data_IF_172676055739
#
_entry.id   IF_172676055739
#
_cell.length_a   1.000
_cell.length_b   1.000
_cell.length_c   1.000
_cell.angle_alpha   90.00
_cell.angle_beta   90.00
_cell.angle_gamma   90.00
#
_symmetry.space_group_name_H-M   'P 1'
#
loop_
_entity.id
_entity.type
_entity.pdbx_description
1 polymer ?
#
# COMPACT_ATOMS: atom_id res chain seq x y z
N UNK A 1 -2.49 14.52 8.68
CA UNK A 1 -3.50 13.50 7.77
C UNK A 1 -4.74 14.17 7.34
N UNK A 2 -5.76 15.02 7.88
CA UNK A 2 -7.01 15.44 7.54
C UNK A 2 -6.53 16.45 6.48
N UNK A 3 -6.13 17.41 6.13
CA UNK A 3 -5.26 17.94 4.87
C UNK A 3 -5.26 16.96 3.63
N UNK A 4 -4.33 15.60 3.51
CA UNK A 4 -4.09 15.08 2.94
C UNK A 4 -5.32 14.71 2.29
N UNK A 5 -6.46 13.54 2.85
CA UNK A 5 -7.19 12.94 2.78
C UNK A 5 -8.46 14.37 1.90
N UNK A 6 -8.28 15.33 2.94
CA UNK A 6 -9.52 16.03 2.18
C UNK A 6 -8.95 16.34 0.84
N UNK A 7 -7.46 16.90 1.00
CA UNK A 7 -6.91 17.26 -0.79
C UNK A 7 -7.27 16.33 -1.76
N UNK A 8 -6.94 14.73 -1.39
CA UNK A 8 -7.41 13.58 -2.25
C UNK A 8 -8.94 13.11 -3.12
N UNK A 9 -9.71 14.03 -1.78
CA UNK A 9 -11.11 14.10 -1.76
C UNK A 9 -11.74 15.26 -2.81
N UNK A 10 -11.09 16.62 -2.29
CA UNK A 10 -11.29 17.44 -3.45
C UNK A 10 -10.83 17.48 -4.92
N UNK A 11 -9.82 16.64 -4.97
CA UNK A 11 -9.06 16.36 -6.46
C UNK A 11 -10.09 15.54 -6.85
N UNK A 12 -10.54 14.00 -6.19
CA UNK A 12 -11.33 13.42 -6.97
C UNK A 12 -12.58 14.16 -7.42
N UNK A 13 -13.32 14.85 -6.59
CA UNK A 13 -14.40 15.71 -7.20
C UNK A 13 -14.32 16.27 -8.18
N UNK A 14 -12.98 17.07 -8.19
CA UNK A 14 -12.70 17.97 -9.52
C UNK A 14 -12.72 17.31 -10.84
N UNK A 15 -12.07 16.15 -10.98
CA UNK A 15 -11.77 14.77 -11.98
C UNK A 15 -12.79 15.12 -12.72
N UNK A 16 -14.21 14.36 -11.84
CA UNK A 16 -15.43 14.27 -12.61
C UNK A 16 -16.52 15.55 -12.99
N UNK A 17 -15.98 17.12 -12.01
CA UNK A 17 -16.33 17.44 -12.81
C UNK A 17 -15.89 18.05 -14.23
N UNK A 18 -14.57 18.04 -14.18
CA UNK A 18 -14.03 18.32 -15.86
C UNK A 18 -14.40 16.94 -16.60
N UNK A 19 -14.44 16.20 -16.24
CA UNK A 19 -15.06 14.63 -17.05
C UNK A 19 -16.42 14.85 -17.81
N UNK A 20 -17.41 16.14 -16.77
CA UNK A 20 -18.45 16.47 -17.80
C UNK A 20 -18.69 17.68 -18.73
N UNK A 21 -17.46 17.68 -18.83
CA UNK A 21 -16.95 19.20 -19.65
C UNK A 21 -16.16 18.88 -20.48
N UNK A 22 -15.57 17.90 -20.64
CA UNK A 22 -14.86 16.64 -21.26
C UNK A 22 -14.84 15.56 -21.86
N UNK A 23 -16.18 15.34 -22.58
CA UNK A 23 -16.52 13.69 -22.79
C UNK A 23 -15.82 13.42 -23.89
N UNK A 24 -14.32 13.99 -24.47
CA UNK A 24 -13.75 13.43 -25.38
C UNK A 24 -12.78 12.58 -24.87
N UNK A 25 -12.31 13.12 -23.21
CA UNK A 25 -11.60 12.52 -22.41
C UNK A 25 -11.86 11.63 -21.88
N UNK A 26 -11.26 10.28 -21.85
CA UNK A 26 -11.86 9.33 -20.69
C UNK A 26 -11.24 9.26 -19.52
N UNK A 27 -11.64 9.67 -18.56
CA UNK A 27 -10.72 9.74 -17.09
C UNK A 27 -11.03 8.51 -16.51
N UNK A 28 -10.15 7.97 -15.75
CA UNK A 28 -9.96 6.91 -14.98
C UNK A 28 -9.17 7.24 -13.45
N UNK A 29 -9.75 7.15 -12.27
CA UNK A 29 -9.09 7.34 -11.40
C UNK A 29 -8.98 6.09 -10.39
N UNK A 30 -7.93 5.91 -10.58
CA UNK A 30 -7.82 4.83 -9.54
C UNK A 30 -7.29 4.92 -7.89
N UNK A 31 -7.40 3.79 -6.54
CA UNK A 31 -7.42 4.16 -5.26
C UNK A 31 -6.76 3.06 -4.73
N UNK A 32 -5.52 3.60 -4.88
CA UNK A 32 -4.80 2.93 -3.92
C UNK A 32 -4.75 2.88 -2.47
N UNK A 33 -4.62 2.00 -1.34
CA UNK A 33 -4.63 1.92 -0.38
C UNK A 33 -3.27 2.76 0.06
N UNK A 34 -2.67 1.95 1.56
CA UNK A 34 -1.23 1.88 1.64
C UNK A 34 -0.64 0.81 0.73
N UNK A 35 0.39 1.34 -0.27
CA UNK A 35 1.24 0.87 -1.17
C UNK A 35 2.73 0.30 -0.72
N UNK A 36 2.76 -1.14 -0.92
CA UNK A 36 3.85 -1.65 -0.42
C UNK A 36 5.01 -2.16 -1.35
N UNK A 37 5.95 -2.56 -0.78
CA UNK A 37 6.72 -3.66 -1.86
C UNK A 37 8.28 -3.29 -2.43
N UNK A 38 8.65 -3.74 -3.18
CA UNK A 38 9.86 -3.62 -3.84
C UNK A 38 10.37 -1.96 -4.37
N UNK A 39 11.33 -1.92 -4.12
CA UNK A 39 11.82 -0.23 -5.20
C UNK A 39 11.91 -0.62 -6.32
N UNK A 40 11.97 0.20 -7.34
CA UNK A 40 12.31 -0.16 -8.24
C UNK A 40 13.77 -0.01 -8.44
N UNK A 41 15.05 -0.24 -9.20
CA UNK A 41 16.10 -0.51 -9.72
C UNK A 41 16.27 1.07 -9.43
N UNK A 42 17.81 1.25 -8.97
CA UNK A 42 17.93 2.81 -8.56
C UNK A 42 17.05 3.58 -8.39
N UNK A 43 16.32 3.57 -7.42
CA UNK A 43 15.45 4.08 -6.71
C UNK A 43 16.10 5.02 -5.80
N UNK A 44 15.94 6.32 -6.21
CA UNK A 44 17.09 7.38 -5.37
C UNK A 44 16.69 6.90 -3.98
N UNK A 45 17.73 6.60 -3.07
CA UNK A 45 17.54 6.68 -1.40
C UNK A 45 18.26 7.34 -0.67
N UNK A 46 17.86 8.31 0.12
CA UNK A 46 19.12 9.11 1.10
C UNK A 46 19.07 8.31 2.38
N UNK A 47 19.88 8.83 2.97
CA UNK A 47 20.37 8.89 4.47
C UNK A 47 19.19 8.65 5.44
N UNK A 48 18.06 9.34 5.08
CA UNK A 48 16.53 9.51 5.55
C UNK A 48 15.99 8.03 5.83
N UNK A 49 15.54 7.01 6.54
CA UNK A 49 14.40 6.07 6.42
C UNK A 49 13.32 6.54 5.99
N UNK A 50 12.67 7.54 5.95
CA UNK A 50 11.74 7.80 5.09
C UNK A 50 12.03 8.19 3.65
N UNK A 51 12.69 8.27 3.07
CA UNK A 51 13.32 8.05 1.56
C UNK A 51 12.57 6.78 1.42
N UNK A 52 12.55 5.58 1.70
CA UNK A 52 12.06 4.31 1.14
C UNK A 52 10.11 4.58 0.89
N UNK A 53 9.68 5.91 1.42
CA UNK A 53 8.08 5.73 0.79
C UNK A 53 7.41 5.05 1.65
N UNK A 54 6.53 5.27 1.65
CA UNK A 54 5.79 4.17 2.00
C UNK A 54 5.88 2.52 3.00
N UNK A 55 6.64 1.97 2.62
CA UNK A 55 7.56 1.29 3.23
C UNK A 55 8.35 1.11 4.71
N UNK A 56 8.45 2.67 4.78
CA UNK A 56 8.89 3.12 6.13
C UNK A 56 7.96 3.11 6.69
N UNK A 57 6.48 2.99 6.55
CA UNK A 57 5.22 2.66 7.65
C UNK A 57 5.63 1.31 8.46
N UNK A 58 5.23 0.36 6.90
CA UNK A 58 5.78 -1.15 7.20
C UNK A 58 7.04 -1.30 7.93
N UNK A 59 7.95 -0.83 8.13
CA UNK A 59 9.52 -1.09 8.84
C UNK A 59 9.61 -0.59 10.24
N UNK A 60 8.13 0.16 10.80
CA UNK A 60 8.61 0.62 11.85
C UNK A 60 8.22 -0.50 12.97
N UNK A 61 7.68 -2.15 12.18
CA UNK A 61 7.94 -3.27 13.15
C UNK A 61 9.03 -3.56 13.28
N UNK A 62 10.00 -3.41 12.96
CA UNK A 62 11.50 -4.12 13.50
C UNK A 62 12.47 -2.64 13.87
N UNK A 63 11.80 -1.24 13.46
CA UNK A 63 12.52 -0.45 13.57
C UNK A 63 12.16 0.20 14.94
N UNK A 64 10.53 0.21 15.67
CA UNK A 64 10.19 1.33 16.58
C UNK A 64 10.49 0.57 17.88
N UNK A 65 11.68 -0.61 18.30
CA UNK A 65 11.69 -0.98 19.71
C UNK A 65 10.58 -2.28 19.58
N UNK A 66 10.79 -2.89 20.50
CA UNK A 66 10.26 -4.12 20.78
C UNK A 66 8.69 -4.28 22.17
N UNK A 67 9.08 -2.86 22.81
CA UNK A 67 7.72 -2.40 23.65
C UNK A 67 6.75 -2.04 23.45
N UNK A 68 6.65 -1.80 22.12
CA UNK A 68 5.69 -0.98 20.92
C UNK A 68 5.04 -1.41 19.72
N UNK A 69 4.03 -1.71 19.42
CA UNK A 69 3.82 -1.26 17.85
C UNK A 69 4.03 -0.20 17.31
N UNK A 70 3.92 -0.21 15.91
CA UNK A 70 3.66 0.93 15.13
C UNK A 70 2.58 1.90 15.30
N UNK A 71 2.89 3.13 15.35
CA UNK A 71 1.70 4.08 15.36
C UNK A 71 0.69 3.77 13.85
N UNK A 72 0.90 3.46 13.26
CA UNK A 72 0.45 3.11 11.73
C UNK A 72 -0.97 2.29 11.97
N UNK A 73 -1.95 2.88 11.60
CA UNK A 73 -3.16 2.31 11.50
C UNK A 73 -3.92 2.15 10.30
N UNK A 74 -3.65 2.06 8.80
CA UNK A 74 -4.56 2.03 7.85
C UNK A 74 -4.13 0.38 7.74
N UNK A 75 -5.37 -0.88 7.94
CA UNK A 75 -5.31 -1.79 7.63
C UNK A 75 -5.17 -2.39 5.96
N UNK A 76 -5.39 -1.74 5.28
CA UNK A 76 -5.15 -2.09 3.87
C UNK A 76 -3.96 -2.21 3.36
N UNK A 77 -3.56 -2.81 2.40
CA UNK A 77 -2.56 -2.75 1.64
C UNK A 77 -2.31 -2.98 -0.02
N UNK A 78 -2.26 -2.71 -0.69
CA UNK A 78 -1.76 -2.93 -2.43
C UNK A 78 -0.23 -3.50 -2.65
N UNK A 79 0.33 -3.98 -3.41
CA UNK A 79 1.38 -4.15 -3.83
C UNK A 79 1.75 -3.25 -5.06
N UNK A 80 3.07 -2.31 -4.91
CA UNK A 80 2.96 -0.99 -5.85
C UNK A 80 3.10 -1.97 -7.51
N UNK A 81 3.31 -3.10 -7.40
CA UNK A 81 3.39 -4.33 -8.97
C UNK A 81 2.10 -4.10 -9.28
N UNK A 82 0.91 -4.37 -8.84
CA UNK A 82 -0.57 -4.35 -8.73
C UNK A 82 -0.70 -3.00 -9.06
N UNK A 83 -0.45 -2.45 -8.32
CA UNK A 83 -1.11 -0.63 -8.60
C UNK A 83 -0.58 -0.22 -10.03
N UNK A 84 0.90 -0.56 -10.12
CA UNK A 84 1.75 -0.34 -11.87
C UNK A 84 0.46 -1.19 -12.95
N UNK A 85 0.60 -2.20 -12.44
CA UNK A 85 -0.50 -3.15 -13.24
C UNK A 85 -1.77 -2.14 -13.78
N UNK A 86 -2.54 -2.40 -13.03
CA UNK A 86 -3.61 -1.66 -12.69
C UNK A 86 -3.52 -0.39 -13.73
N UNK A 87 -2.75 0.34 -13.31
CA UNK A 87 -2.50 1.67 -14.61
C UNK A 87 -2.63 1.15 -15.99
N UNK A 88 -1.71 0.88 -16.42
CA UNK A 88 -1.51 -0.25 -17.80
C UNK A 88 -2.81 -0.67 -18.13
N UNK A 89 -3.15 -1.47 -16.85
CA UNK A 89 -4.97 -2.09 -17.81
C UNK A 89 -6.01 -0.83 -17.80
N UNK A 90 -6.10 0.02 -16.92
CA UNK A 90 -7.21 1.49 -17.08
C UNK A 90 -6.52 2.54 -18.38
N UNK A 91 -5.70 2.32 -19.22
CA UNK A 91 -5.74 2.79 -20.47
C UNK A 91 -6.22 1.71 -21.45
N UNK A 92 -6.17 0.66 -21.09
CA UNK A 92 -7.25 -0.18 -22.22
C UNK A 92 -8.64 -0.38 -21.84
N UNK A 93 -8.87 0.07 -20.67
CA UNK A 93 -10.15 -0.28 -20.49
C UNK A 93 -11.32 0.92 -20.73
N UNK A 94 -12.00 0.21 -21.68
CA UNK A 94 -13.05 1.24 -22.35
C UNK A 94 -13.95 1.89 -21.22
N UNK A 95 -14.92 3.51 -21.74
CA UNK A 95 -15.62 3.76 -20.79
C UNK A 95 -16.95 3.01 -20.46
N UNK A 96 -17.05 3.33 -19.06
CA UNK A 96 -18.20 2.23 -18.79
C UNK A 96 -19.38 3.65 -18.58
N UNK A 97 -20.15 2.80 -19.09
CA UNK A 97 -21.58 3.37 -19.57
C UNK A 97 -22.37 3.52 -18.32
N UNK A 98 -22.89 4.73 -17.76
CA UNK A 98 -23.04 5.27 -16.80
C UNK A 98 -22.85 5.22 -15.41
N UNK A 99 -21.18 4.93 -15.25
CA UNK A 99 -20.71 4.88 -14.45
C UNK A 99 -19.59 5.31 -14.73
N UNK A 100 -18.66 6.30 -13.50
CA UNK A 100 -17.46 6.98 -13.30
C UNK A 100 -16.75 5.52 -12.85
N UNK A 101 -15.62 6.02 -14.14
CA UNK A 101 -14.39 4.69 -13.98
C UNK A 101 -13.43 5.05 -12.92
N UNK A 102 -13.87 4.83 -11.39
CA UNK A 102 -12.93 4.47 -9.93
C UNK A 102 -12.87 3.08 -10.02
N UNK A 103 -11.36 2.78 -8.90
CA UNK A 103 -11.12 1.75 -9.06
C UNK A 103 -10.58 1.41 -7.81
N UNK A 104 -10.87 0.72 -6.28
CA UNK A 104 -10.42 0.58 -5.45
C UNK A 104 -9.38 -0.29 -5.79
N UNK A 105 -7.66 -0.35 -5.63
CA UNK A 105 -6.70 -1.27 -5.42
C UNK A 105 -6.58 -1.92 -4.58
N UNK A 106 -7.18 -2.92 -4.12
CA UNK A 106 -6.84 -3.54 -2.46
C UNK A 106 -6.62 -4.92 -3.11
N UNK A 107 -5.25 -5.11 -1.88
CA UNK A 107 -4.93 -6.89 -2.60
C UNK A 107 -5.82 -7.50 -1.06
N UNK A 108 -5.00 -6.81 0.13
CA UNK A 108 -5.77 -7.72 1.55
C UNK A 108 -5.86 -6.45 2.63
N UNK A 109 -6.63 -7.30 3.56
CA UNK A 109 -6.38 -6.63 4.54
C UNK A 109 -5.30 -7.42 5.90
N UNK A 110 -4.73 -6.56 6.37
CA UNK A 110 -3.74 -7.18 7.24
C UNK A 110 -3.87 -6.72 8.40
N UNK A 111 -3.09 -7.26 9.72
CA UNK A 111 -3.28 -6.97 11.45
C UNK A 111 -1.71 -6.70 11.47
N UNK A 112 -1.56 -6.12 12.25
CA UNK A 112 0.10 -6.29 12.69
C UNK A 112 0.73 -7.77 13.23
N UNK A 113 -0.71 -8.05 13.95
CA UNK A 113 -0.57 -9.43 14.20
C UNK A 113 -0.04 -10.48 13.01
N UNK A 114 -0.82 -10.12 12.19
CA UNK A 114 0.02 -11.04 10.80
C UNK A 114 0.99 -10.74 10.07
N UNK A 115 1.63 -9.79 10.65
CA UNK A 115 2.83 -9.13 9.81
C UNK A 115 3.88 -9.61 11.03
N UNK A 116 3.42 -9.54 11.69
CA UNK A 116 4.82 -9.95 13.31
C UNK A 116 5.10 -11.83 13.05
N UNK A 117 3.49 -12.59 13.31
CA UNK A 117 3.91 -13.73 12.78
C UNK A 117 4.32 -14.14 11.18
N UNK A 118 4.30 -13.32 10.03
CA UNK A 118 5.16 -13.79 9.24
C UNK A 118 6.50 -13.53 9.18
N UNK A 119 7.09 -12.34 9.56
CA UNK A 119 8.46 -11.90 9.45
C UNK A 119 9.20 -13.19 10.96
N UNK A 120 8.50 -13.20 11.96
CA UNK A 120 8.97 -14.11 12.73
C UNK A 120 9.07 -15.66 11.34
N UNK A 121 8.27 -16.10 11.01
CA UNK A 121 8.37 -17.53 10.05
C UNK A 121 9.24 -17.20 8.82
N UNK A 122 9.54 -16.34 8.48
CA UNK A 122 10.31 -15.82 6.57
C UNK A 122 11.56 -15.37 7.36
N UNK A 123 11.82 -14.16 8.75
CA UNK A 123 13.31 -13.74 8.19
C UNK A 123 13.02 -14.00 10.19
N UNK A 124 13.50 -15.26 11.05
CA UNK A 124 13.80 -14.98 12.12
C UNK A 124 14.72 -14.74 12.80
N UNK A 125 16.35 -14.12 11.85
CA UNK A 125 16.93 -13.71 11.68
C UNK A 125 16.44 -11.58 12.54
N UNK A 126 15.52 -11.38 12.15
CA UNK A 126 14.59 -10.13 12.50
C UNK A 126 13.76 -10.33 14.18
N UNK A 127 13.63 -11.85 14.15
CA UNK A 127 12.63 -11.70 15.41
C UNK A 127 13.22 -11.15 17.19
N UNK A 128 14.52 -10.67 16.85
CA UNK A 128 14.73 -9.91 18.24
C UNK A 128 14.07 -8.51 18.23
N UNK A 129 14.36 -7.59 17.05
CA UNK A 129 13.64 -6.98 16.90
C UNK A 129 12.34 -6.50 16.84
N UNK A 130 10.99 -7.61 16.84
CA UNK A 130 9.87 -7.54 16.71
C UNK A 130 9.16 -7.14 18.01
N UNK A 131 7.75 -6.65 17.94
CA UNK A 131 7.19 -6.60 19.41
C UNK A 131 7.14 -7.74 20.06
N UNK A 132 7.36 -7.94 21.44
CA UNK A 132 7.46 -8.72 22.81
C UNK A 132 6.03 -9.57 22.07
N UNK A 133 6.13 -10.50 22.96
CA UNK A 133 4.65 -11.50 23.22
C UNK A 133 3.87 -11.14 24.27
N UNK A 134 3.20 -10.88 23.86
CA UNK A 134 2.17 -10.51 25.12
C UNK A 134 1.29 -9.02 24.79
N UNK A 135 1.96 -8.13 24.02
CA UNK A 135 1.65 -6.83 23.19
C UNK A 135 0.42 -7.09 22.65
N UNK A 136 -0.97 -6.21 23.23
CA UNK A 136 -1.94 -6.19 22.44
C UNK A 136 -1.71 -4.97 21.00
N UNK A 137 -1.51 -5.64 20.03
CA UNK A 137 -1.81 -4.80 18.85
C UNK A 137 -2.75 -4.10 18.58
N UNK A 138 -2.22 -2.83 17.87
CA UNK A 138 -3.75 -1.83 17.91
C UNK A 138 -4.16 -2.22 16.12
N UNK A 139 -5.82 -2.17 16.40
CA UNK A 139 -6.35 -2.17 15.90
C UNK A 139 -6.24 -1.55 14.69
N UNK A 140 -6.50 -1.91 13.06
CA UNK A 140 -6.21 -1.12 11.80
C UNK A 140 -7.61 -0.67 11.52
N UNK A 141 -7.50 0.48 10.33
CA UNK A 141 -9.08 0.53 9.71
C UNK A 141 -9.25 -0.93 9.23
N UNK A 142 -10.42 -0.94 8.68
CA UNK A 142 -10.84 -2.09 8.25
C UNK A 142 -11.98 -1.70 7.44
N UNK A 143 -12.63 -0.89 6.95
CA UNK A 143 -13.68 -0.22 6.26
C UNK A 143 -13.99 -1.31 5.48
N UNK A 144 -15.33 -2.15 5.36
CA UNK A 144 -15.25 -2.78 4.04
C UNK A 144 -15.34 -1.91 2.85
N UNK A 145 -14.67 -2.50 1.82
CA UNK A 145 -14.13 -1.59 0.43
C UNK A 145 -15.13 -3.15 -0.33
N UNK A 146 -15.28 -2.47 -1.38
CA UNK A 146 -16.02 -3.37 -2.91
C UNK A 146 -14.28 -2.94 -3.54
N UNK A 147 -13.58 -4.77 -3.57
CA UNK A 147 -12.74 -5.09 -4.81
C UNK A 147 -13.14 -5.43 -6.33
N UNK A 148 -14.16 -5.75 -5.71
CA UNK A 148 -15.06 -6.92 -7.23
C UNK A 148 -14.84 -5.99 -8.07
N UNK A 149 -15.10 -4.80 -7.85
CA UNK A 149 -15.37 -3.39 -9.31
C UNK A 149 -13.69 -3.27 -10.27
N UNK A 150 -12.90 -3.35 -9.03
CA UNK A 150 -11.37 -3.45 -9.61
C UNK A 150 -11.13 -5.30 -10.70
N UNK A 151 -11.28 -5.43 -10.10
CA UNK A 151 -11.35 -6.44 -10.64
C UNK A 151 -12.31 -7.37 -12.05
N UNK A 152 -13.10 -7.25 -12.27
CA UNK A 152 -14.23 -6.91 -13.19
C UNK A 152 -13.82 -5.97 -14.33
N UNK A 153 -13.66 -4.89 -14.00
CA UNK A 153 -13.60 -3.88 -14.91
C UNK A 153 -12.54 -3.52 -15.32
N UNK A 154 -11.02 -3.74 -14.08
CA UNK A 154 -9.76 -3.85 -14.78
C UNK A 154 -9.17 -4.99 -15.44
N UNK A 155 -9.80 -6.58 -15.55
CA UNK A 155 -9.42 -7.57 -15.75
C UNK A 155 -8.43 -8.10 -14.66
N UNK A 156 -8.05 -7.64 -13.75
CA UNK A 156 -7.09 -7.54 -12.39
C UNK A 156 -7.88 -8.41 -11.24
N UNK A 157 -7.94 -10.09 -12.04
CA UNK A 157 -8.25 -10.51 -11.07
C UNK A 157 -7.03 -11.34 -9.98
N UNK A 158 -5.80 -11.43 -10.24
CA UNK A 158 -4.80 -11.75 -9.43
C UNK A 158 -3.77 -10.76 -8.78
N UNK A 159 -3.92 -10.85 -7.57
CA UNK A 159 -2.92 -9.84 -7.29
C UNK A 159 -1.34 -10.77 -6.49
N UNK A 160 -0.67 -10.04 -6.35
CA UNK A 160 0.67 -10.47 -5.76
C UNK A 160 0.23 -10.78 -4.06
N UNK A 161 0.67 -11.79 -3.82
CA UNK A 161 1.02 -12.73 -2.22
C UNK A 161 0.77 -11.37 -1.17
N UNK A 162 0.25 -11.48 -0.37
CA UNK A 162 0.10 -10.27 0.74
C UNK A 162 1.71 -9.96 1.78
N UNK A 163 1.79 -11.03 1.58
CA UNK A 163 3.31 -12.07 2.58
C UNK A 163 4.22 -11.73 1.55
N UNK A 164 4.45 -11.72 0.07
CA UNK A 164 5.44 -11.49 -0.54
C UNK A 164 5.82 -9.94 -0.25
N UNK A 165 4.64 -8.95 -0.96
CA UNK A 165 4.28 -7.30 -0.32
C UNK A 165 4.68 -7.15 0.70
N UNK A 166 4.82 -7.68 1.77
CA UNK A 166 5.17 -7.50 3.12
C UNK A 166 6.80 -7.56 3.34
N UNK A 167 7.04 -8.84 2.84
CA UNK A 167 8.70 -9.37 2.96
C UNK A 167 9.17 -8.10 2.11
N UNK A 168 8.82 -8.28 1.07
CA UNK A 168 9.77 -7.37 0.30
C UNK A 168 9.90 -5.97 1.21
N UNK A 169 8.78 -5.21 1.24
CA UNK A 169 8.62 -3.81 2.03
C UNK A 169 9.67 -3.59 3.54
N UNK A 170 10.16 -4.89 3.89
CA UNK A 170 10.86 -5.57 5.00
C UNK A 170 12.55 -5.47 4.79
N UNK A 171 12.60 -6.23 3.49
CA UNK A 171 13.61 -6.26 2.90
C UNK A 171 14.27 -4.85 2.11
N UNK A 172 13.43 -4.02 1.93
CA UNK A 172 13.66 -2.78 1.63
C UNK A 172 14.69 -2.12 2.68
N UNK A 173 13.62 -1.93 3.91
CA UNK A 173 14.43 -1.27 4.99
C UNK A 173 15.68 -1.85 5.40
N UNK A 174 16.03 -3.40 5.83
CA UNK A 174 17.14 -3.51 5.36
C UNK A 174 18.03 -3.74 5.02
N UNK A 175 17.66 -3.50 3.43
CA UNK A 175 18.39 -3.15 2.42
C UNK A 175 19.46 -1.69 2.50
N UNK A 176 18.71 -0.76 2.97
CA UNK A 176 18.65 0.41 3.52
C UNK A 176 19.78 0.86 4.34
N UNK A 177 19.49 -0.13 6.05
CA UNK A 177 20.14 -0.22 6.95
C UNK A 177 21.68 -0.44 6.19
N UNK A 178 22.10 -1.98 5.54
CA UNK A 178 23.14 -1.82 4.71
C UNK A 178 23.82 -0.92 4.48
N UNK A 179 23.10 -0.15 3.64
CA UNK A 179 23.58 0.82 3.01
C UNK A 179 24.16 1.99 3.72
N UNK A 180 23.21 2.03 4.81
CA UNK A 180 23.63 3.54 5.71
C UNK A 180 24.26 2.90 6.52
N UNK A 181 25.11 1.90 6.89
CA UNK A 181 25.76 1.09 8.13
C UNK A 181 25.09 1.46 9.27
N UNK A 182 23.58 1.10 9.54
CA UNK A 182 22.93 1.35 10.91
C UNK A 182 22.97 -0.17 11.27
#
# INVERSE_FOLDING_TARGET
MAMYQQSKTLADREIWKLAKVHPDIDFTVLLPPAVFGPLVPNFPVTDSPKSIGTNYNLAQIITSGTETYPAYRLGHLADVRDVARAHILALATPPIPGRDKRFIIINTTFTWKMVVDLIRRERPELAHRLPKEGLVPPRLTDAPLDKTFAAEGLDLKEFIPWEETVLAGIDVQVAWEKQNRI
#
